data_IF_504052969052
#
_entry.id   IF_504052969052
#
_cell.length_a   1.000
_cell.length_b   1.000
_cell.length_c   1.000
_cell.angle_alpha   90.00
_cell.angle_beta   90.00
_cell.angle_gamma   90.00
#
_symmetry.space_group_name_H-M   'P 1'
#
loop_
_entity.id
_entity.type
_entity.pdbx_description
1 polymer ?
#
# COMPACT_ATOMS: atom_id res chain seq x y z
N UNK A 1 17.01 7.95 -1.11
CA UNK A 1 18.05 6.43 -0.89
C UNK A 1 17.31 5.55 0.61
N UNK A 2 16.50 5.12 0.88
CA UNK A 2 16.70 3.69 1.26
C UNK A 2 16.35 2.50 0.20
N UNK A 3 16.93 2.61 -0.79
CA UNK A 3 16.82 1.60 -1.95
C UNK A 3 16.38 0.25 -1.95
N UNK A 4 16.65 -0.18 -0.32
CA UNK A 4 15.69 -1.24 -0.02
C UNK A 4 14.78 -1.66 1.16
N UNK A 5 13.83 -2.13 1.12
CA UNK A 5 13.18 -2.11 2.18
C UNK A 5 13.39 -3.03 2.88
N UNK A 6 13.69 -4.25 2.40
CA UNK A 6 13.77 -5.04 3.74
C UNK A 6 14.98 -6.34 2.88
N UNK A 7 15.61 -7.08 3.66
CA UNK A 7 16.68 -7.61 3.40
C UNK A 7 16.56 -9.25 3.46
N UNK A 8 15.18 -9.00 4.27
CA UNK A 8 14.44 -10.63 4.77
C UNK A 8 14.32 -11.11 3.31
N UNK A 9 13.96 -12.70 3.27
CA UNK A 9 13.67 -13.41 1.89
C UNK A 9 12.28 -12.56 1.79
N UNK A 10 11.80 -12.39 -0.05
CA UNK A 10 11.10 -12.49 -0.52
C UNK A 10 9.47 -12.95 -0.06
N UNK A 11 9.83 -14.12 -0.21
CA UNK A 11 8.54 -15.17 0.18
C UNK A 11 8.00 -15.00 1.49
N UNK A 12 8.88 -14.87 2.27
CA UNK A 12 8.80 -14.28 4.19
C UNK A 12 7.65 -13.38 4.44
N UNK A 13 8.43 -12.10 3.64
CA UNK A 13 7.57 -10.96 4.04
C UNK A 13 6.50 -10.95 3.50
N UNK A 14 6.31 -12.06 2.17
CA UNK A 14 4.62 -11.71 1.15
C UNK A 14 3.61 -12.51 2.34
N UNK A 15 4.52 -13.84 3.26
CA UNK A 15 3.53 -14.51 4.03
C UNK A 15 3.85 -13.90 5.50
N UNK A 16 4.34 -12.74 5.49
CA UNK A 16 4.32 -12.03 6.75
C UNK A 16 3.33 -10.87 6.20
N UNK A 17 3.01 -10.01 4.95
CA UNK A 17 2.13 -8.92 4.75
C UNK A 17 0.94 -9.67 4.99
N UNK A 18 0.76 -11.22 4.07
CA UNK A 18 -0.55 -11.67 4.21
C UNK A 18 -1.06 -12.34 5.63
N UNK A 19 -0.56 -12.26 6.72
CA UNK A 19 -0.30 -12.85 8.09
C UNK A 19 -1.26 -11.54 8.97
N UNK A 20 -0.41 -10.10 8.39
CA UNK A 20 -1.16 -8.73 9.44
C UNK A 20 -2.47 -8.80 9.62
N UNK A 21 -3.09 -8.47 10.89
CA UNK A 21 -4.16 -8.44 11.51
C UNK A 21 -4.55 -7.06 11.06
N UNK A 22 -5.41 -6.72 10.57
CA UNK A 22 -5.91 -5.37 9.75
C UNK A 22 -7.49 -5.17 10.56
N UNK A 23 -8.29 -6.09 11.41
CA UNK A 23 -9.33 -5.97 11.58
C UNK A 23 -9.82 -4.62 12.29
N UNK A 24 -8.70 -4.03 13.53
CA UNK A 24 -8.87 -2.92 13.95
C UNK A 24 -9.08 -1.62 13.40
N UNK A 25 -7.60 -1.53 11.75
CA UNK A 25 -8.05 -0.16 10.79
C UNK A 25 -9.67 -0.48 10.03
N UNK A 26 -10.02 -1.46 9.29
CA UNK A 26 -11.28 -2.25 8.88
C UNK A 26 -12.15 -1.08 9.57
N UNK A 27 -12.28 -1.80 10.82
CA UNK A 27 -13.03 -1.14 12.01
C UNK A 27 -13.30 0.37 12.21
N UNK A 28 -11.88 0.53 12.30
CA UNK A 28 -12.00 2.32 12.37
C UNK A 28 -12.38 3.12 11.27
N UNK A 29 -12.12 2.46 10.12
CA UNK A 29 -13.00 2.77 8.42
C UNK A 29 -14.40 2.93 8.57
N UNK A 30 -14.24 1.72 9.00
CA UNK A 30 -16.27 1.65 9.17
C UNK A 30 -16.97 2.02 9.87
N UNK A 31 -16.47 2.87 10.75
CA UNK A 31 -16.87 3.93 11.49
C UNK A 31 -17.56 4.95 10.66
N UNK A 32 -18.96 5.41 10.96
CA UNK A 32 -19.98 5.99 10.53
C UNK A 32 -19.36 8.13 10.78
N UNK A 33 -18.66 7.97 11.93
CA UNK A 33 -18.55 9.20 12.89
C UNK A 33 -17.06 9.65 12.73
N UNK A 34 -16.52 8.84 13.18
CA UNK A 34 -14.89 8.40 13.43
C UNK A 34 -14.09 8.31 12.18
N UNK A 35 -14.73 7.63 11.29
CA UNK A 35 -13.96 7.15 9.93
C UNK A 35 -14.37 7.22 8.13
N UNK A 36 -14.54 6.76 7.62
CA UNK A 36 -15.16 7.11 6.40
C UNK A 36 -16.46 6.31 6.07
N UNK A 37 -17.09 6.04 6.90
CA UNK A 37 -18.26 5.21 7.15
C UNK A 37 -18.34 3.81 6.02
N UNK A 38 -17.41 3.20 5.89
CA UNK A 38 -17.12 2.21 4.32
C UNK A 38 -18.31 0.95 4.92
N UNK A 39 -18.62 0.17 3.90
CA UNK A 39 -19.19 -0.69 4.45
C UNK A 39 -17.93 -2.17 4.64
N UNK A 40 -18.75 -3.38 5.19
CA UNK A 40 -17.39 -4.14 5.34
C UNK A 40 -16.92 -4.83 4.40
N UNK A 41 -17.41 -5.10 3.08
CA UNK A 41 -17.35 -5.52 1.60
C UNK A 41 -16.28 -4.78 1.15
N UNK A 42 -16.79 -2.99 0.91
CA UNK A 42 -15.40 -2.41 0.68
C UNK A 42 -14.05 -2.51 1.67
N UNK A 43 -14.14 -2.39 2.76
CA UNK A 43 -13.06 -2.43 3.52
C UNK A 43 -12.15 -3.99 3.22
N UNK A 44 -12.77 -5.10 2.97
CA UNK A 44 -12.42 -5.96 2.90
C UNK A 44 -11.21 -6.09 1.39
N UNK A 45 -11.95 -5.42 0.41
CA UNK A 45 -11.39 -5.72 -1.17
C UNK A 45 -10.19 -3.96 -0.72
N UNK A 46 -10.35 -3.28 -0.05
CA UNK A 46 -9.62 -1.93 0.00
C UNK A 46 -8.49 -2.61 0.74
N UNK A 47 -8.47 -3.78 1.57
CA UNK A 47 -7.46 -4.55 2.50
C UNK A 47 -6.53 -5.40 1.76
N UNK A 48 -6.88 -5.76 0.79
CA UNK A 48 -6.70 -6.97 -0.41
C UNK A 48 -6.26 -6.13 -1.30
N UNK A 49 -6.19 -4.88 -1.75
CA UNK A 49 -5.52 -3.86 -2.46
C UNK A 49 -4.55 -3.55 -1.46
N UNK A 50 -4.34 -3.09 -0.40
CA UNK A 50 -3.44 -2.56 0.34
C UNK A 50 -2.60 -3.73 0.79
N UNK A 51 -2.47 -4.87 0.79
CA UNK A 51 -1.75 -6.21 0.84
C UNK A 51 -1.06 -6.45 -0.44
N UNK A 52 -2.13 -5.95 -1.41
CA UNK A 52 -1.37 -6.30 -2.88
C UNK A 52 -0.36 -5.08 -3.20
N UNK A 53 -0.38 -3.92 -2.85
CA UNK A 53 0.73 -2.70 -2.90
C UNK A 53 1.99 -2.74 -1.65
N UNK A 54 1.41 -3.42 -0.56
CA UNK A 54 3.32 -4.19 0.35
C UNK A 54 3.92 -4.55 -0.48
N UNK A 55 3.44 -5.94 -1.04
CA UNK A 55 3.86 -7.06 -2.02
C UNK A 55 4.38 -6.71 -3.03
N UNK A 56 4.29 -5.91 -3.94
CA UNK A 56 4.38 -4.70 -4.91
C UNK A 56 5.59 -4.00 -4.71
N UNK A 57 5.64 -3.21 -3.57
CA UNK A 57 6.71 -2.45 -2.93
C UNK A 57 8.06 -3.33 -2.52
N UNK A 58 7.65 -4.53 -1.72
CA UNK A 58 8.75 -5.87 -1.89
C UNK A 58 9.57 -6.60 -2.82
N UNK A 59 8.98 -6.91 -3.73
CA UNK A 59 8.87 -7.67 -5.25
C UNK A 59 10.04 -6.38 -6.29
N UNK A 60 9.60 -5.38 -6.04
CA UNK A 60 10.40 -4.25 -7.00
C UNK A 60 10.74 -3.47 -5.92
N UNK A 61 11.75 -3.27 -5.18
CA UNK A 61 12.37 -2.59 -3.97
C UNK A 61 13.15 -1.05 -4.62
N UNK A 62 13.73 -1.79 -5.98
CA UNK A 62 14.47 -0.80 -6.64
C UNK A 62 13.37 0.33 -7.66
N UNK A 63 12.36 0.06 -7.53
CA UNK A 63 11.42 0.85 -7.63
C UNK A 63 9.81 1.20 -6.50
N UNK A 64 10.20 0.92 -5.69
CA UNK A 64 8.99 1.01 -4.29
C UNK A 64 8.95 2.61 -4.54
N UNK A 65 9.85 3.68 -5.12
CA UNK A 65 9.20 5.62 -4.53
C UNK A 65 9.10 5.77 -5.36
N UNK A 66 8.31 5.13 -6.62
CA UNK A 66 7.40 5.25 -7.99
C UNK A 66 6.05 4.47 -8.18
N UNK A 67 6.07 3.02 -7.34
CA UNK A 67 4.49 2.72 -7.31
C UNK A 67 3.81 3.31 -6.50
N UNK A 68 2.85 3.64 -7.39
CA UNK A 68 1.21 4.63 -6.79
C UNK A 68 0.58 3.26 -6.57
N UNK A 69 -0.13 4.36 -5.19
CA UNK A 69 -1.36 3.56 -4.68
C UNK A 69 -2.52 4.37 -5.05
N UNK A 70 -3.63 3.45 -4.55
CA UNK A 70 -5.15 4.61 -4.94
C UNK A 70 -5.43 5.45 -3.91
N UNK A 71 -5.91 6.16 -4.22
CA UNK A 71 -6.62 7.32 -2.74
C UNK A 71 -6.95 6.57 -1.77
N UNK A 72 -8.19 5.47 -1.93
CA UNK A 72 -8.60 4.52 -0.90
C UNK A 72 -7.61 3.79 -0.05
N UNK A 73 -6.69 3.00 -1.01
CA UNK A 73 -5.17 2.64 -0.09
C UNK A 73 -4.54 2.99 0.61
N UNK A 74 -4.09 4.95 0.20
CA UNK A 74 -4.00 6.07 0.88
C UNK A 74 -4.34 5.84 2.37
N UNK A 75 -5.52 6.24 2.23
CA UNK A 75 -6.66 6.28 3.19
C UNK A 75 -6.37 4.86 4.05
N UNK A 76 -6.76 3.71 3.88
CA UNK A 76 -6.19 2.59 4.75
C UNK A 76 -4.95 2.34 5.26
N UNK A 77 -4.00 3.11 4.44
CA UNK A 77 -2.41 2.55 5.03
C UNK A 77 -2.66 4.26 6.32
N UNK A 78 -2.94 5.29 5.85
CA UNK A 78 -2.57 6.52 6.72
C UNK A 78 -4.07 6.01 8.22
N UNK A 79 -4.52 5.06 8.30
CA UNK A 79 -5.23 4.55 9.09
C UNK A 79 -4.64 3.65 9.88
N UNK A 80 -4.15 2.84 9.09
CA UNK A 80 -2.74 1.80 9.96
C UNK A 80 -1.97 2.75 10.45
N UNK A 81 -1.27 3.65 9.99
CA UNK A 81 -0.20 4.19 10.53
C UNK A 81 -0.74 5.15 12.00
N UNK A 82 -1.38 5.60 12.19
CA UNK A 82 -1.73 6.52 12.80
C UNK A 82 -2.00 5.63 14.24
N UNK A 83 -2.67 4.40 14.17
CA UNK A 83 -2.23 3.12 15.00
C UNK A 83 -0.78 3.21 15.37
N UNK A 84 -0.31 3.77 16.09
CA UNK A 84 1.61 4.34 15.83
C UNK A 84 2.29 2.75 16.69
N UNK A 85 1.79 2.30 17.92
CA UNK A 85 2.60 0.93 17.97
C UNK A 85 2.12 -0.25 17.49
N UNK A 86 0.97 -0.06 16.81
CA UNK A 86 0.60 -1.84 16.20
C UNK A 86 1.77 -1.39 14.94
N UNK A 87 1.54 -0.47 13.99
CA UNK A 87 2.17 0.14 12.86
C UNK A 87 3.64 0.03 13.09
N UNK A 88 3.95 0.61 14.11
CA UNK A 88 5.86 -0.35 14.24
C UNK A 88 5.76 -1.28 14.46
N UNK A 89 4.96 -2.12 15.28
CA UNK A 89 5.19 -3.94 15.40
C UNK A 89 5.18 -4.40 14.26
N UNK A 90 4.26 -4.28 13.21
CA UNK A 90 4.07 -4.83 11.83
C UNK A 90 5.02 -4.60 11.23
N UNK A 91 5.52 -3.21 11.24
CA UNK A 91 6.52 -2.87 10.66
C UNK A 91 8.03 -3.78 10.33
N UNK A 92 8.03 -4.14 11.91
CA UNK A 92 9.02 -4.57 12.35
C UNK A 92 9.17 -5.74 11.74
N UNK A 93 7.84 -6.77 12.30
CA UNK A 93 7.37 -7.97 12.07
C UNK A 93 7.68 -8.20 10.46
N UNK A 94 6.78 -7.71 9.40
CA UNK A 94 6.91 -7.84 8.08
C UNK A 94 8.47 -7.22 7.74
N UNK A 95 9.01 -6.54 7.64
CA UNK A 95 9.79 -5.59 6.93
C UNK A 95 11.47 -6.00 7.66
N UNK A 96 11.45 -6.10 9.22
CA UNK A 96 12.17 -5.52 10.08
C UNK A 96 12.67 -4.32 10.00
N UNK A 97 12.21 -3.32 9.38
CA UNK A 97 12.32 -1.59 9.53
C UNK A 97 10.90 -1.40 9.39
N UNK A 98 11.07 0.21 10.04
CA UNK A 98 9.50 0.86 9.74
C UNK A 98 9.55 1.25 8.58
N UNK A 99 8.54 1.35 7.85
CA UNK A 99 8.23 1.64 6.40
C UNK A 99 7.43 3.08 6.77
N UNK A 100 8.15 3.80 5.98
CA UNK A 100 8.20 5.55 6.24
C UNK A 100 7.14 5.81 4.94
N UNK A 101 5.99 6.57 5.56
CA UNK A 101 5.09 7.22 4.18
C UNK A 101 5.79 8.75 4.30
N UNK A 102 6.03 8.87 2.98
CA UNK A 102 5.85 10.93 2.96
C UNK A 102 4.72 11.09 2.10
N UNK A 103 3.90 11.59 2.63
CA UNK A 103 2.30 12.15 1.87
C UNK A 103 2.95 13.64 0.79
N UNK A 104 2.39 13.99 -0.15
CA UNK A 104 2.39 15.32 -0.66
C UNK A 104 1.98 15.92 0.28
N UNK A 105 2.85 17.12 0.29
CA UNK A 105 2.37 18.38 0.96
C UNK A 105 2.78 19.26 0.54
N UNK A 106 1.67 20.63 0.22
CA UNK A 106 1.34 21.85 -0.44
C UNK A 106 0.49 21.61 -1.38
N UNK A 107 0.54 22.87 -2.44
CA UNK A 107 0.20 22.69 -3.80
C UNK A 107 0.66 22.36 -4.65
N UNK A 108 -0.17 21.37 -5.34
CA UNK A 108 -0.29 20.58 -6.75
C UNK A 108 0.39 21.20 -8.05
N UNK A 109 1.57 21.52 -8.02
CA UNK A 109 2.53 21.76 -9.18
C UNK A 109 1.74 21.07 -10.51
N UNK A 110 2.47 22.02 -12.08
CA UNK A 110 2.57 20.86 -13.23
C UNK A 110 3.40 19.89 -13.24
N UNK A 111 4.38 20.03 -12.34
CA UNK A 111 5.70 18.95 -12.61
C UNK A 111 5.12 18.16 -11.88
N UNK A 112 4.52 17.83 -10.78
CA UNK A 112 4.39 16.88 -9.58
C UNK A 112 3.16 16.05 -10.34
N UNK A 113 2.42 16.84 -11.80
CA UNK A 113 1.62 15.88 -12.16
C UNK A 113 2.22 15.59 -13.56
N UNK A 114 2.99 15.57 -13.95
CA UNK A 114 4.27 15.36 -14.90
C UNK A 114 5.08 13.68 -14.49
N UNK A 115 5.32 14.74 -13.35
CA UNK A 115 5.89 13.46 -12.51
C UNK A 115 5.02 11.98 -11.99
N UNK A 116 3.50 12.41 -11.58
CA UNK A 116 2.74 11.28 -11.23
C UNK A 116 2.22 10.58 -12.63
N UNK A 117 1.92 10.77 -13.75
CA UNK A 117 1.65 10.69 -14.83
C UNK A 117 2.91 9.28 -14.95
N UNK A 118 4.13 9.40 -14.87
CA UNK A 118 5.61 9.05 -15.04
C UNK A 118 5.68 8.05 -14.38
N UNK A 119 5.22 8.01 -12.78
CA UNK A 119 5.08 7.14 -11.77
C UNK A 119 3.52 5.89 -11.62
N UNK A 120 2.49 6.65 -12.40
CA UNK A 120 1.33 6.12 -12.78
C UNK A 120 1.62 4.69 -14.58
N UNK A 121 2.69 5.10 -14.92
CA UNK A 121 2.95 4.01 -16.02
C UNK A 121 3.88 3.17 -15.46
N UNK A 122 4.65 3.64 -14.97
CA UNK A 122 5.47 2.62 -14.02
C UNK A 122 4.88 1.53 -13.58
N UNK A 123 3.67 1.97 -12.14
CA UNK A 123 2.77 1.52 -11.50
C UNK A 123 2.01 0.19 -12.12
N UNK A 124 1.69 0.65 -13.55
CA UNK A 124 1.29 -0.19 -14.22
C UNK A 124 1.84 -1.07 -14.86
N UNK A 125 3.04 -1.05 -15.60
CA UNK A 125 3.64 -1.95 -16.14
C UNK A 125 4.06 -2.84 -15.36
N UNK A 126 4.35 -2.90 -13.85
CA UNK A 126 5.16 -3.61 -12.72
C UNK A 126 3.75 -4.86 -12.63
N UNK A 127 2.65 -4.29 -12.37
CA UNK A 127 1.58 -4.59 -12.32
C UNK A 127 0.73 -5.24 -13.39
N UNK A 128 1.39 -4.84 -14.70
CA UNK A 128 1.08 -6.32 -15.95
C UNK A 128 1.89 -6.91 -15.98
N UNK A 129 3.42 -6.73 -15.40
CA UNK A 129 3.81 -7.89 -15.06
C UNK A 129 3.50 -9.13 -14.37
N UNK A 130 3.17 -8.56 -13.00
CA UNK A 130 3.05 -9.52 -11.93
C UNK A 130 1.58 -10.41 -12.05
N UNK A 131 0.51 -9.69 -13.04
CA UNK A 131 -0.93 -9.86 -13.01
C UNK A 131 -1.88 -9.49 -14.63
N UNK A 132 -0.68 -9.11 -15.30
CA UNK A 132 -1.34 -8.88 -16.42
C UNK A 132 -1.59 -10.67 -17.54
N UNK A 133 -1.60 -11.98 -17.05
CA UNK A 133 -1.86 -13.52 -17.37
C UNK A 133 -2.86 -13.43 -17.34
N UNK A 134 -3.95 -12.85 -16.63
CA UNK A 134 -5.49 -13.30 -16.81
C UNK A 134 -6.04 -13.31 -15.69
N UNK A 135 -5.16 -13.17 -14.87
CA UNK A 135 -5.97 -13.37 -13.26
C UNK A 135 -6.19 -11.96 -12.12
N UNK A 136 -5.97 -10.73 -12.15
CA UNK A 136 -5.78 -9.88 -11.41
C UNK A 136 -5.38 -8.49 -11.55
N UNK A 137 -5.80 -7.96 -12.67
CA UNK A 137 -5.73 -6.76 -13.54
C UNK A 137 -6.79 -5.80 -12.84
N UNK A 138 -7.56 -6.17 -12.75
CA UNK A 138 -8.88 -5.56 -11.96
C UNK A 138 -8.87 -5.44 -10.82
N UNK A 139 -7.76 -5.99 -9.96
CA UNK A 139 -7.90 -6.04 -8.71
C UNK A 139 -6.72 -5.24 -7.89
N UNK A 140 -5.70 -5.03 -8.60
CA UNK A 140 -4.36 -4.34 -8.74
C UNK A 140 -4.56 -2.52 -8.89
N UNK A 141 -5.70 -1.61 -9.39
CA UNK A 141 -5.56 -0.60 -9.58
C UNK A 141 -7.04 -0.21 -9.00
N UNK A 142 -7.82 -0.93 -8.24
CA UNK A 142 -9.35 -0.53 -7.92
C UNK A 142 -9.49 -0.28 -6.51
N UNK A 143 -8.64 1.08 -5.91
CA UNK A 143 -9.19 2.04 -5.45
C UNK A 143 -10.17 3.14 -6.06
#
# INVERSE_FOLDING_TARGET
MQAILTSKPTHEVIAAIQALDLDSVKSRLMDAELGEGWTREYAERIEAAYRTYLTMLVKHQEHAEHIMLSKDVDEFWHTHILQTMKYAADCEAVFGAFLHHNPHVGERTQADLDEREKMADITRALYEQEFGDGRGANVAWSG
#
